data_IF_002414879363
#
_entry.id   IF_002414879363
#
_cell.length_a   1.000
_cell.length_b   1.000
_cell.length_c   1.000
_cell.angle_alpha   90.00
_cell.angle_beta   90.00
_cell.angle_gamma   90.00
#
_symmetry.space_group_name_H-M   'P 1'
#
loop_
_entity.id
_entity.type
_entity.pdbx_description
1 polymer ?
#
# COMPACT_ATOMS: atom_id res chain seq x y z
N UNK A 1 -11.70 -12.24 6.69
CA UNK A 1 -9.91 -12.80 5.57
C UNK A 1 -9.24 -12.89 6.96
N UNK A 2 -8.26 -13.91 6.20
CA UNK A 2 -7.24 -14.78 7.05
C UNK A 2 -6.21 -14.03 8.14
N UNK A 3 -6.11 -12.82 7.63
CA UNK A 3 -5.07 -11.84 8.06
C UNK A 3 -5.93 -11.29 9.07
N UNK A 4 -6.92 -10.75 9.27
CA UNK A 4 -7.55 -9.58 9.95
C UNK A 4 -7.63 -10.96 11.78
N UNK A 5 -8.27 -12.14 11.24
CA UNK A 5 -8.01 -13.20 12.66
C UNK A 5 -6.90 -13.12 12.73
N UNK A 6 -5.42 -13.63 12.36
CA UNK A 6 -4.06 -13.79 13.08
C UNK A 6 -3.47 -12.47 13.46
N UNK A 7 -3.47 -11.17 12.75
CA UNK A 7 -2.63 -9.86 12.90
C UNK A 7 -3.90 -9.07 12.34
N UNK A 8 -4.55 -8.66 13.72
CA UNK A 8 -5.32 -7.74 13.68
C UNK A 8 -5.85 -6.58 13.41
N UNK A 9 -4.24 -5.93 14.31
CA UNK A 9 -3.31 -4.64 14.38
C UNK A 9 -2.15 -4.04 13.36
N UNK A 10 -1.78 -5.62 12.53
CA UNK A 10 -1.10 -5.48 11.40
C UNK A 10 -1.60 -5.38 10.13
N UNK A 11 -1.10 -4.37 9.10
CA UNK A 11 -1.31 -4.07 7.84
C UNK A 11 -0.52 -5.15 7.34
N UNK A 12 -0.86 -5.92 6.16
CA UNK A 12 -0.26 -6.85 5.28
C UNK A 12 0.48 -6.29 3.85
N UNK A 13 1.51 -5.94 3.80
CA UNK A 13 1.94 -5.24 2.43
C UNK A 13 1.74 -6.69 1.62
N UNK A 14 1.46 -6.55 -0.16
CA UNK A 14 1.70 -7.43 -1.08
C UNK A 14 2.19 -6.72 -2.33
N UNK A 15 3.33 -6.96 -3.12
CA UNK A 15 4.52 -6.49 -4.07
C UNK A 15 3.43 -6.64 -5.14
N UNK A 16 2.71 -5.93 -6.19
CA UNK A 16 1.57 -5.93 -6.95
C UNK A 16 2.47 -6.55 -8.30
N UNK A 17 3.49 -6.06 -8.46
CA UNK A 17 4.69 -6.98 -9.46
C UNK A 17 4.37 -8.10 -10.03
N UNK A 18 4.91 -8.95 -8.39
CA UNK A 18 5.44 -10.86 -8.07
C UNK A 18 4.33 -11.46 -8.15
N UNK A 19 3.33 -10.90 -7.85
CA UNK A 19 1.70 -12.00 -8.05
C UNK A 19 0.69 -11.11 -8.69
N UNK A 20 1.28 -11.10 -10.48
CA UNK A 20 -0.05 -10.25 -11.12
C UNK A 20 -1.42 -11.27 -10.74
N UNK A 21 -1.32 -12.37 -11.17
CA UNK A 21 -2.36 -13.30 -11.27
C UNK A 21 -2.66 -13.42 -10.30
N UNK A 22 -2.47 -13.87 -9.35
CA UNK A 22 -2.97 -14.30 -7.98
C UNK A 22 -3.52 -13.04 -6.60
N UNK A 23 -3.17 -11.48 -7.37
CA UNK A 23 -3.14 -9.95 -6.70
C UNK A 23 -4.43 -10.09 -5.99
N UNK A 24 -6.08 -10.51 -6.70
CA UNK A 24 -7.07 -10.42 -5.85
C UNK A 24 -7.12 -11.31 -4.57
N UNK A 25 -6.69 -12.69 -4.64
CA UNK A 25 -6.37 -13.27 -3.60
C UNK A 25 -6.04 -12.77 -2.34
N UNK A 26 -5.13 -11.99 -2.69
CA UNK A 26 -4.61 -11.67 -1.34
C UNK A 26 -5.53 -10.34 -0.59
N UNK A 27 -6.12 -9.42 -0.92
CA UNK A 27 -7.24 -8.88 -0.58
C UNK A 27 -8.06 -9.14 -0.21
N UNK A 28 -8.62 -10.87 -0.69
CA UNK A 28 -9.68 -11.64 -0.31
C UNK A 28 -9.26 -12.22 0.95
N UNK A 29 -7.50 -12.25 0.82
CA UNK A 29 -6.98 -12.91 2.67
C UNK A 29 -7.05 -11.80 3.64
N UNK A 30 -7.14 -10.76 3.37
CA UNK A 30 -7.12 -9.80 4.16
C UNK A 30 -5.71 -9.00 4.18
N UNK A 31 -5.12 -8.56 3.34
CA UNK A 31 -3.83 -7.54 2.62
C UNK A 31 -4.50 -6.44 2.39
N UNK A 32 -3.93 -5.32 2.60
CA UNK A 32 -4.65 -4.11 3.06
C UNK A 32 -4.08 -2.97 1.94
N UNK A 33 -2.57 -3.45 1.66
CA UNK A 33 -1.32 -2.43 1.40
C UNK A 33 -0.94 -3.03 0.12
N UNK A 34 -0.55 -2.34 -1.04
CA UNK A 34 -0.03 -2.74 -2.37
C UNK A 34 1.68 -2.39 -2.05
N UNK A 35 2.54 -3.14 -1.47
CA UNK A 35 3.78 -2.71 -1.29
C UNK A 35 4.52 -2.41 -2.20
N UNK A 36 5.15 -1.44 -2.47
CA UNK A 36 5.92 -0.64 -3.97
C UNK A 36 5.24 -0.55 -5.12
N UNK A 37 5.21 0.93 -5.65
CA UNK A 37 4.39 1.20 -7.11
C UNK A 37 5.26 2.45 -7.13
N UNK A 38 5.29 2.47 -8.65
CA UNK A 38 6.14 3.46 -9.31
C UNK A 38 5.31 3.83 -10.49
N UNK A 39 4.58 4.74 -10.60
CA UNK A 39 4.50 5.05 -12.36
C UNK A 39 5.94 5.47 -12.89
N UNK A 40 6.52 6.33 -12.15
CA UNK A 40 7.31 6.71 -12.68
C UNK A 40 9.31 6.10 -12.95
N UNK A 41 9.07 5.28 -11.71
CA UNK A 41 10.80 4.65 -12.25
C UNK A 41 10.34 2.72 -12.49
N UNK A 42 11.64 2.49 -12.84
CA UNK A 42 11.15 0.28 -13.02
C UNK A 42 11.62 0.94 -11.35
N UNK A 43 11.20 -0.82 -10.98
CA UNK A 43 12.19 -1.61 -9.62
C UNK A 43 13.54 -1.51 -9.68
N UNK A 44 14.08 -1.27 -8.98
CA UNK A 44 15.48 -1.31 -9.19
C UNK A 44 15.82 -2.54 -8.07
N UNK A 45 15.38 -3.40 -7.41
CA UNK A 45 15.22 -4.34 -6.92
C UNK A 45 14.75 -5.64 -7.37
N UNK A 46 14.17 -5.74 -8.30
CA UNK A 46 13.66 -6.38 -9.48
C UNK A 46 13.24 -6.06 -10.70
N UNK A 47 14.07 -5.69 -11.52
CA UNK A 47 14.56 -4.64 -12.22
C UNK A 47 12.98 -5.63 -13.84
N UNK A 48 13.43 -7.19 -13.82
CA UNK A 48 12.81 -7.81 -14.46
C UNK A 48 11.13 -8.20 -13.99
N UNK A 49 10.51 -7.10 -13.24
CA UNK A 49 9.16 -7.33 -12.88
C UNK A 49 8.74 -6.06 -12.71
N UNK A 50 8.19 -5.26 -13.57
CA UNK A 50 8.16 -3.91 -13.73
C UNK A 50 6.83 -3.90 -12.93
N UNK A 51 6.49 -2.18 -12.26
CA UNK A 51 5.32 -1.93 -11.41
C UNK A 51 4.10 -2.05 -12.84
N UNK A 52 2.67 -2.54 -11.75
CA UNK A 52 1.95 -2.47 -12.97
C UNK A 52 1.29 -0.87 -12.81
N UNK A 53 0.34 -0.68 -13.64
CA UNK A 53 -0.05 0.21 -14.09
C UNK A 53 -1.15 0.98 -13.19
N UNK A 54 -1.20 2.36 -12.70
CA UNK A 54 -2.35 2.28 -11.14
C UNK A 54 -3.27 1.99 -12.02
N UNK A 55 -3.98 2.43 -13.01
CA UNK A 55 -4.94 2.18 -13.65
C UNK A 55 -5.74 0.38 -13.31
N UNK A 56 -4.40 -0.50 -13.60
CA UNK A 56 -4.48 -1.90 -13.49
C UNK A 56 -5.25 -1.82 -12.04
N UNK A 57 -4.14 -1.47 -11.07
CA UNK A 57 -4.53 -2.09 -9.16
C UNK A 57 -5.81 -1.59 -9.19
N UNK A 58 -5.67 -0.10 -9.66
CA UNK A 58 -7.42 0.20 -9.50
C UNK A 58 -8.51 -0.68 -10.22
N UNK A 59 -8.39 -1.32 -11.03
CA UNK A 59 -9.45 -2.17 -11.56
C UNK A 59 -9.39 -3.63 -10.07
N UNK A 60 -8.39 -4.21 -9.91
CA UNK A 60 -8.12 -4.99 -9.66
C UNK A 60 -8.42 -4.53 -7.72
N UNK A 61 -8.34 -3.76 -7.05
CA UNK A 61 -7.86 -3.57 -5.62
C UNK A 61 -10.17 -3.24 -5.71
N UNK A 62 -10.83 -2.74 -6.84
CA UNK A 62 -12.30 -2.23 -7.15
C UNK A 62 -12.91 -4.03 -7.75
N UNK A 63 -12.44 -4.98 -7.82
CA UNK A 63 -12.95 -5.97 -8.18
C UNK A 63 -12.52 -6.92 -6.97
N UNK A 64 -12.02 -6.94 -6.39
CA UNK A 64 -11.77 -7.42 -4.65
C UNK A 64 -13.42 -6.55 -3.61
N UNK A 65 -13.58 -5.51 -3.97
CA UNK A 65 -15.04 -4.86 -3.63
C UNK A 65 -13.71 -3.58 -2.50
N UNK A 66 -13.15 -3.14 -3.05
CA UNK A 66 -12.12 -2.01 -2.22
C UNK A 66 -11.57 -1.11 -2.86
N UNK A 67 -11.36 0.35 -2.31
CA UNK A 67 -10.91 1.11 -3.15
C UNK A 67 -9.41 1.64 -3.10
N UNK A 68 -9.29 1.51 -4.24
CA UNK A 68 -7.48 1.83 -4.19
C UNK A 68 -7.30 3.35 -3.45
N UNK A 69 -6.21 4.02 -2.60
CA UNK A 69 -5.83 4.83 -1.59
C UNK A 69 -4.67 4.85 -1.70
N UNK A 70 -4.03 6.20 -1.98
CA UNK A 70 -2.43 6.72 -1.87
C UNK A 70 -2.45 7.12 -0.23
N UNK A 71 -1.35 6.44 -0.06
CA UNK A 71 -0.51 6.60 1.48
C UNK A 71 0.70 7.55 1.70
N UNK A 72 0.80 8.24 2.55
CA UNK A 72 2.42 7.91 3.21
C UNK A 72 3.44 6.85 3.66
N UNK A 73 4.58 6.87 3.01
CA UNK A 73 4.91 5.56 3.71
C UNK A 73 5.06 5.63 5.27
N UNK A 74 4.72 6.35 6.18
CA UNK A 74 3.98 6.10 7.74
C UNK A 74 2.39 5.95 7.40
N UNK A 75 2.35 4.41 8.11
CA UNK A 75 0.65 4.41 8.38
C UNK A 75 -0.06 5.13 9.17
N UNK A 76 -1.57 5.60 8.79
CA UNK A 76 -1.68 6.83 9.83
C UNK A 76 -1.89 6.90 11.14
N UNK A 77 -2.09 5.25 11.57
CA UNK A 77 -2.19 4.94 13.11
C UNK A 77 -0.70 5.64 13.54
N UNK A 78 -0.03 5.85 12.96
CA UNK A 78 1.54 5.88 13.64
C UNK A 78 1.71 7.92 13.46
N UNK A 79 0.86 8.18 13.16
CA UNK A 79 1.08 9.62 12.80
C UNK A 79 0.80 10.48 14.17
N UNK A 80 1.64 10.09 15.13
CA UNK A 80 1.87 10.84 16.45
C UNK A 80 3.24 11.79 16.64
N UNK A 81 3.48 12.33 17.64
CA UNK A 81 4.53 12.76 18.46
C UNK A 81 5.11 11.87 19.08
N UNK A 82 4.55 10.65 19.16
CA UNK A 82 4.92 8.82 19.82
C UNK A 82 6.06 8.62 19.01
N UNK A 83 5.48 8.32 17.73
CA UNK A 83 6.21 7.70 16.83
C UNK A 83 7.52 8.69 15.69
N UNK A 84 6.70 10.01 15.42
CA UNK A 84 7.76 11.13 14.56
C UNK A 84 7.92 12.00 15.41
N UNK A 85 9.61 12.27 15.11
CA UNK A 85 10.40 13.58 15.43
C UNK A 85 9.29 14.75 14.95
N UNK A 86 9.06 15.76 15.65
CA UNK A 86 8.81 17.54 15.37
C UNK A 86 8.75 17.91 13.64
N UNK A 87 9.84 17.80 13.61
CA UNK A 87 10.28 17.91 11.73
C UNK A 87 9.68 16.78 10.55
N UNK A 88 9.24 15.72 11.24
CA UNK A 88 9.14 14.75 10.47
C UNK A 88 7.13 14.60 10.16
N UNK A 89 6.69 14.95 11.53
CA UNK A 89 5.35 15.35 11.60
C UNK A 89 4.78 16.17 10.77
N UNK A 90 5.39 17.88 10.94
CA UNK A 90 4.94 18.89 9.95
C UNK A 90 5.28 18.17 8.81
N UNK A 91 5.99 17.70 7.77
CA UNK A 91 6.03 17.74 6.80
C UNK A 91 4.82 16.91 6.14
N UNK A 92 4.36 15.38 7.18
CA UNK A 92 3.28 14.67 7.02
C UNK A 92 2.29 15.50 6.68
N UNK A 93 1.95 16.18 8.24
CA UNK A 93 1.14 17.09 8.40
C UNK A 93 0.52 18.27 6.54
N UNK A 94 1.34 18.10 5.95
CA UNK A 94 1.20 19.29 4.85
C UNK A 94 0.81 18.02 3.91
N UNK A 95 1.34 16.90 3.68
CA UNK A 95 0.71 16.42 2.51
C UNK A 95 -0.44 15.46 2.96
N UNK A 96 -0.53 15.08 4.37
CA UNK A 96 -2.32 14.64 4.63
C UNK A 96 -3.33 15.34 3.69
N UNK A 97 -3.44 16.53 3.71
CA UNK A 97 -4.58 17.16 2.99
C UNK A 97 -4.51 17.17 1.22
N UNK A 98 -3.56 16.35 0.65
CA UNK A 98 -3.26 16.10 -0.91
C UNK A 98 -3.60 14.77 -0.88
N UNK A 99 -3.84 13.54 -0.01
CA UNK A 99 -4.28 12.27 0.01
C UNK A 99 -5.73 11.86 -0.07
#
# INVERSE_FOLDING_TARGET
AASKILFPDVSIQVPPNLNRETSEMFLLAGADDWGGVSPLSKDYVNPEAPWPEIEELKRITKNAGFILKERLPVYPKFISEEYLSEKVLERVKIHLNTL
#
